data_IF_177866675172
#
_entry.id   IF_177866675172
#
_cell.length_a   1.000
_cell.length_b   1.000
_cell.length_c   1.000
_cell.angle_alpha   90.00
_cell.angle_beta   90.00
_cell.angle_gamma   90.00
#
_symmetry.space_group_name_H-M   'P 1'
#
loop_
_entity.id
_entity.type
_entity.pdbx_description
1 polymer ?
#
# COMPACT_ATOMS: atom_id res chain seq x y z
N UNK A 1 -2.01 5.16 7.81
CA UNK A 1 -1.01 4.89 6.43
C UNK A 1 -0.99 6.54 5.68
N UNK A 2 0.19 7.02 5.49
CA UNK A 2 0.40 8.04 4.28
C UNK A 2 0.34 7.43 3.26
N UNK A 3 -0.74 8.50 2.09
CA UNK A 3 -0.64 7.86 0.89
C UNK A 3 0.50 8.68 -0.05
N UNK A 4 1.08 7.90 -1.22
CA UNK A 4 2.27 8.44 -1.93
C UNK A 4 1.23 7.81 -3.24
N UNK A 5 2.04 8.86 -4.64
CA UNK A 5 1.87 8.57 -5.80
C UNK A 5 3.41 8.22 -6.69
N UNK A 6 3.09 6.73 -7.15
CA UNK A 6 4.35 6.15 -8.15
C UNK A 6 3.97 6.15 -9.17
N UNK A 7 5.30 6.95 -10.10
CA UNK A 7 4.95 6.35 -11.58
C UNK A 7 5.59 5.31 -12.00
N UNK A 8 5.04 4.54 -12.76
CA UNK A 8 5.74 3.12 -13.23
C UNK A 8 6.87 3.30 -14.44
N UNK A 9 7.63 2.43 -14.89
CA UNK A 9 8.27 2.51 -15.96
C UNK A 9 7.27 2.55 -17.01
N UNK A 10 6.61 1.90 -16.56
CA UNK A 10 5.10 1.57 -18.27
C UNK A 10 3.91 3.09 -18.23
N UNK A 11 4.73 3.78 -17.50
CA UNK A 11 3.61 5.18 -17.31
C UNK A 11 2.67 5.48 -16.84
N UNK A 12 1.97 4.28 -15.59
CA UNK A 12 1.09 4.05 -15.08
C UNK A 12 1.35 4.91 -13.72
N UNK A 13 0.66 5.61 -12.78
CA UNK A 13 0.27 6.41 -12.60
C UNK A 13 -0.36 5.73 -11.17
N UNK A 14 0.29 5.12 -9.81
CA UNK A 14 -0.34 4.18 -8.92
C UNK A 14 -0.56 5.13 -7.55
N UNK A 15 -1.34 4.72 -6.87
CA UNK A 15 -1.55 5.21 -5.28
C UNK A 15 -0.77 4.18 -4.29
N UNK A 16 0.05 4.14 -3.60
CA UNK A 16 0.42 3.80 -3.02
C UNK A 16 0.49 4.59 -1.16
N UNK A 17 -0.27 3.36 -0.15
CA UNK A 17 0.03 3.51 0.79
C UNK A 17 1.48 3.07 1.44
N UNK A 18 1.68 3.78 2.54
CA UNK A 18 3.07 3.33 3.11
C UNK A 18 2.79 4.09 4.69
N UNK A 19 3.10 3.09 6.14
CA UNK A 19 3.35 2.88 7.08
C UNK A 19 4.60 2.35 7.45
N UNK A 20 4.90 2.28 8.83
CA UNK A 20 6.08 2.14 9.22
C UNK A 20 7.29 1.66 9.09
N UNK A 21 8.11 1.27 9.64
CA UNK A 21 9.82 1.50 9.37
C UNK A 21 10.35 0.26 9.98
N UNK A 22 11.60 -0.21 9.04
CA UNK A 22 12.37 -1.47 9.03
C UNK A 22 12.22 -2.57 8.11
N UNK A 23 12.43 -3.41 7.69
CA UNK A 23 12.25 -4.18 6.66
C UNK A 23 11.50 -4.46 5.30
N UNK A 24 11.48 -4.15 4.32
CA UNK A 24 10.30 -3.60 3.75
C UNK A 24 8.78 -4.87 3.22
N UNK A 25 7.91 -4.96 2.91
CA UNK A 25 7.15 -5.77 2.90
C UNK A 25 5.78 -4.75 2.02
N UNK A 26 5.80 -5.73 0.78
CA UNK A 26 4.64 -5.64 0.05
C UNK A 26 3.82 -6.28 0.36
N UNK A 27 2.59 -5.53 0.55
CA UNK A 27 0.89 -6.22 0.70
C UNK A 27 -0.19 -5.67 -0.67
N UNK A 28 -0.63 -7.07 -1.21
CA UNK A 28 -1.35 -6.71 -2.43
C UNK A 28 -2.86 -6.67 -1.87
N UNK A 29 -3.67 -6.05 -2.22
CA UNK A 29 -5.04 -6.67 -1.83
C UNK A 29 -6.07 -7.06 -2.48
N UNK A 30 -7.23 -8.17 -2.45
CA UNK A 30 -7.83 -8.78 -3.45
C UNK A 30 -8.95 -8.14 -3.75
N UNK A 31 -9.60 -8.40 -4.70
CA UNK A 31 -10.72 -8.17 -5.64
C UNK A 31 -11.34 -7.14 -5.05
N UNK A 32 -11.69 -7.34 -3.56
CA UNK A 32 -12.32 -5.96 -2.84
C UNK A 32 -11.70 -4.55 -2.64
N UNK A 33 -10.29 -4.65 -2.97
CA UNK A 33 -9.81 -3.00 -2.32
C UNK A 33 -9.67 -3.70 -0.89
N UNK A 34 -8.74 -1.93 -0.65
CA UNK A 34 -8.72 -1.90 0.66
C UNK A 34 -9.57 -1.15 1.43
N UNK A 35 -10.17 -1.53 2.37
CA UNK A 35 -10.85 -1.15 3.57
C UNK A 35 -10.70 0.20 3.76
N UNK A 36 -11.61 0.74 4.26
CA UNK A 36 -11.71 2.07 4.76
C UNK A 36 -10.70 2.40 5.85
N UNK A 37 -10.94 1.46 7.20
CA UNK A 37 -9.38 0.87 7.55
C UNK A 37 -8.93 -0.06 7.64
N UNK A 38 -7.33 -0.16 8.05
CA UNK A 38 -6.91 -1.24 7.52
C UNK A 38 -6.27 -1.63 8.64
N UNK A 39 -6.87 -2.19 9.78
CA UNK A 39 -6.12 -2.66 11.02
C UNK A 39 -5.20 -4.00 11.24
N UNK A 40 -4.53 -4.77 9.65
CA UNK A 40 -4.02 -5.50 9.53
C UNK A 40 -2.97 -4.91 9.14
N UNK A 41 -3.23 -3.73 8.03
CA UNK A 41 -1.76 -2.96 7.72
C UNK A 41 -0.98 -2.39 8.80
N UNK A 42 -2.01 -1.61 9.78
CA UNK A 42 -1.63 -0.59 11.02
C UNK A 42 -0.76 -2.01 11.67
N UNK A 43 -1.13 -3.37 11.56
CA UNK A 43 -0.22 -4.05 12.86
C UNK A 43 0.71 -4.50 12.37
N UNK A 44 0.93 -4.63 10.67
CA UNK A 44 2.31 -5.09 10.44
C UNK A 44 3.46 -3.84 10.18
N UNK A 45 2.82 -2.55 9.78
CA UNK A 45 3.49 -1.47 10.11
C UNK A 45 4.20 -1.03 11.30
N UNK A 46 3.88 -2.10 12.81
CA UNK A 46 4.30 -2.14 14.12
C UNK A 46 5.85 -2.33 13.44
N UNK A 47 6.02 -3.32 12.80
CA UNK A 47 7.49 -3.90 12.74
C UNK A 47 7.84 -4.04 11.38
N UNK A 48 7.60 -3.51 10.49
CA UNK A 48 8.18 -3.49 8.83
C UNK A 48 7.67 -2.27 8.48
N UNK A 49 8.49 -1.73 7.37
CA UNK A 49 8.08 -0.63 6.57
C UNK A 49 6.82 -1.17 5.01
N UNK A 50 5.88 -0.86 5.66
CA UNK A 50 5.00 -1.74 4.76
C UNK A 50 4.85 -0.61 3.26
N UNK A 51 4.55 -1.19 2.09
CA UNK A 51 3.96 -0.60 0.86
C UNK A 51 3.05 -1.56 0.57
N UNK A 52 1.62 -0.97 0.54
CA UNK A 52 0.39 -1.27 -0.37
C UNK A 52 -0.30 -0.57 -1.14
N UNK A 53 0.34 -0.70 -2.28
CA UNK A 53 -0.07 -0.39 -3.71
C UNK A 53 -1.40 -0.35 -3.84
N UNK A 54 -2.43 0.22 -4.74
CA UNK A 54 -3.79 -0.29 -5.22
C UNK A 54 -3.76 -0.91 -6.68
N UNK A 55 -4.30 -1.71 -7.43
CA UNK A 55 -4.22 -1.93 -7.81
C UNK A 55 -4.58 -0.93 -9.03
N UNK A 56 -4.37 -0.66 -10.26
CA UNK A 56 -5.05 0.10 -11.39
C UNK A 56 -6.56 -0.72 -11.87
N UNK A 57 -7.23 0.27 -11.68
CA UNK A 57 -8.70 0.84 -11.91
C UNK A 57 -8.92 0.77 -10.00
N UNK A 58 -8.50 0.65 -9.41
CA UNK A 58 -8.67 0.65 -7.94
C UNK A 58 -8.49 1.73 -7.60
N UNK A 59 -8.86 3.16 -6.99
CA UNK A 59 -8.94 4.29 -6.45
C UNK A 59 -9.02 5.29 -7.78
#
# INVERSE_FOLDING_TARGET
MKLRWIDTSRGLRVRVFEAGSGAPVVFFHGAGGFLADNPFLDLLARRYRVLAPEWPGFG
#
